data_IF_220898691017
#
_entry.id   IF_220898691017
#
_cell.length_a   1.000
_cell.length_b   1.000
_cell.length_c   1.000
_cell.angle_alpha   90.00
_cell.angle_beta   90.00
_cell.angle_gamma   90.00
#
_symmetry.space_group_name_H-M   'P 1'
#
loop_
_entity.id
_entity.type
_entity.pdbx_description
1 polymer ?
#
# COMPACT_ATOMS: atom_id res chain seq x y z
N UNK A 1 9.84 -23.11 34.93
CA UNK A 1 8.66 -23.57 33.74
C UNK A 1 9.46 -23.26 32.39
N UNK A 2 9.71 -24.53 31.62
CA UNK A 2 10.02 -23.84 29.95
C UNK A 2 8.56 -23.90 29.24
N UNK A 3 8.48 -22.03 28.94
CA UNK A 3 7.86 -21.81 28.12
C UNK A 3 8.37 -22.36 26.77
N UNK A 4 7.62 -23.48 26.39
CA UNK A 4 7.86 -23.68 24.95
C UNK A 4 7.19 -22.95 24.29
N UNK A 5 7.68 -21.63 23.81
CA UNK A 5 7.38 -20.69 22.64
C UNK A 5 6.99 -21.75 21.82
N UNK A 6 5.78 -22.14 21.07
CA UNK A 6 5.21 -22.32 19.71
C UNK A 6 6.19 -22.02 18.52
N UNK A 7 6.91 -22.35 17.56
CA UNK A 7 7.11 -21.78 16.59
C UNK A 7 6.04 -21.52 16.05
N UNK A 8 5.89 -19.90 15.80
CA UNK A 8 4.78 -19.38 15.43
C UNK A 8 5.56 -19.56 13.74
N UNK A 9 4.88 -20.13 12.80
CA UNK A 9 4.43 -20.25 11.63
C UNK A 9 4.24 -19.01 11.22
N UNK A 10 4.45 -18.18 10.22
CA UNK A 10 3.39 -17.03 9.68
C UNK A 10 3.06 -17.90 8.11
N UNK A 11 1.41 -18.11 8.25
CA UNK A 11 1.16 -18.71 7.01
C UNK A 11 0.93 -17.76 5.67
N UNK A 12 1.77 -17.71 4.73
CA UNK A 12 2.07 -16.75 3.56
C UNK A 12 0.90 -17.53 2.31
N UNK A 13 0.39 -18.81 2.98
CA UNK A 13 -0.26 -18.88 1.81
C UNK A 13 -1.21 -18.36 1.09
N UNK A 14 -2.02 -16.97 2.24
CA UNK A 14 -2.80 -15.81 1.09
C UNK A 14 -1.73 -14.80 0.61
N UNK A 15 -0.80 -14.60 0.55
CA UNK A 15 -0.10 -13.57 -0.15
C UNK A 15 -0.22 -13.13 -1.81
N UNK A 16 -0.85 -12.29 -2.25
CA UNK A 16 -0.95 -12.15 -3.97
C UNK A 16 -2.37 -11.75 -3.97
N UNK A 17 -2.58 -11.53 -5.18
CA UNK A 17 -3.63 -11.04 -5.82
C UNK A 17 -4.88 -12.11 -5.66
N UNK A 18 -5.77 -11.78 -4.80
CA UNK A 18 -6.90 -12.32 -4.34
C UNK A 18 -6.51 -13.03 -3.64
N UNK A 19 -5.58 -13.13 -2.56
CA UNK A 19 -5.17 -14.25 -1.57
C UNK A 19 -4.22 -15.46 -2.64
N UNK A 20 -3.64 -15.18 -3.37
CA UNK A 20 -3.19 -16.24 -4.52
C UNK A 20 -4.48 -17.72 -5.42
N UNK A 21 -5.70 -17.13 -4.92
CA UNK A 21 -6.83 -18.12 -5.53
C UNK A 21 -7.49 -17.69 -7.04
N UNK A 22 -6.64 -16.85 -7.63
CA UNK A 22 -6.84 -16.32 -8.82
C UNK A 22 -5.91 -15.58 -9.47
N UNK A 23 -5.70 -15.92 -10.84
CA UNK A 23 -4.54 -15.40 -11.66
C UNK A 23 -5.11 -13.69 -11.73
N UNK A 24 -4.21 -12.76 -11.88
CA UNK A 24 -3.69 -11.44 -11.64
C UNK A 24 -4.92 -11.43 -13.81
N UNK A 25 -5.73 -10.67 -13.60
CA UNK A 25 -6.94 -10.90 -14.59
C UNK A 25 -6.04 -9.66 -15.77
N UNK A 26 -5.79 -10.44 -16.67
CA UNK A 26 -5.43 -9.52 -18.35
C UNK A 26 -6.79 -8.49 -18.73
N UNK A 27 -6.04 -6.80 -18.35
CA UNK A 27 -6.61 -5.85 -19.10
C UNK A 27 -6.99 -5.88 -20.34
N UNK A 28 -7.98 -5.77 -21.29
CA UNK A 28 -7.55 -5.31 -22.54
C UNK A 28 -6.93 -3.98 -22.80
N UNK A 29 -6.62 -3.94 -24.46
CA UNK A 29 -5.78 -2.73 -24.41
C UNK A 29 -6.86 -1.86 -24.98
N UNK A 30 -6.66 -0.72 -24.29
CA UNK A 30 -7.46 0.67 -24.87
C UNK A 30 -7.40 1.59 -25.37
N UNK A 31 -6.02 2.12 -25.04
CA UNK A 31 -5.20 2.92 -25.95
C UNK A 31 -3.93 2.44 -25.79
N UNK A 32 -3.09 2.70 -27.07
CA UNK A 32 -1.62 2.73 -27.67
C UNK A 32 -0.90 4.19 -27.44
N UNK A 33 0.31 3.96 -26.72
CA UNK A 33 0.75 4.76 -26.36
C UNK A 33 2.23 4.98 -27.65
N UNK A 34 2.51 5.37 -28.77
CA UNK A 34 3.77 5.12 -29.45
C UNK A 34 4.72 5.95 -28.28
N UNK A 35 5.95 5.54 -28.65
CA UNK A 35 7.13 6.37 -28.58
C UNK A 35 7.10 7.54 -29.58
N UNK A 36 7.31 8.87 -28.57
CA UNK A 36 7.72 10.25 -29.34
C UNK A 36 9.67 10.10 -28.03
N UNK A 37 9.92 10.87 -29.45
CA UNK A 37 10.68 11.89 -28.69
C UNK A 37 10.58 13.47 -27.69
N UNK A 38 11.26 13.38 -26.56
CA UNK A 38 10.68 14.24 -25.63
C UNK A 38 9.69 14.01 -24.64
N UNK A 39 9.60 15.03 -23.67
CA UNK A 39 8.53 15.09 -22.08
C UNK A 39 7.30 14.48 -22.68
N UNK A 40 7.04 12.90 -22.24
CA UNK A 40 5.70 12.35 -22.30
C UNK A 40 4.58 12.27 -21.34
N UNK A 41 4.78 12.69 -20.05
CA UNK A 41 4.22 13.00 -18.86
C UNK A 41 2.33 13.25 -19.34
N UNK A 42 2.37 14.44 -20.11
CA UNK A 42 1.16 14.46 -20.43
C UNK A 42 0.75 14.14 -21.05
N UNK A 43 1.51 13.61 -22.05
CA UNK A 43 0.76 12.68 -22.68
C UNK A 43 0.28 10.95 -22.57
N UNK A 44 1.40 10.56 -21.78
CA UNK A 44 0.29 9.20 -20.99
C UNK A 44 0.00 9.63 -20.08
N UNK A 45 -0.74 10.80 -19.05
CA UNK A 45 -1.35 11.33 -18.60
C UNK A 45 -2.93 11.06 -19.05
N UNK A 46 -2.98 11.94 -20.16
CA UNK A 46 -4.07 12.24 -20.59
C UNK A 46 -4.63 10.55 -21.33
N UNK A 47 -3.96 9.51 -21.46
CA UNK A 47 -3.92 8.13 -21.92
C UNK A 47 -5.12 7.50 -20.80
N UNK A 48 -3.96 7.65 -19.23
CA UNK A 48 -4.68 7.33 -18.09
C UNK A 48 -5.98 7.67 -17.90
N UNK A 49 -6.09 9.12 -18.07
CA UNK A 49 -7.89 10.17 -17.73
C UNK A 49 -8.79 9.37 -18.63
N UNK A 50 -8.53 9.34 -20.16
CA UNK A 50 -8.84 8.75 -20.81
C UNK A 50 -9.80 7.01 -20.31
N UNK A 51 -8.95 6.35 -20.06
CA UNK A 51 -9.36 4.76 -19.36
C UNK A 51 -9.76 5.26 -18.23
N UNK A 52 -9.65 5.75 -17.41
CA UNK A 52 -10.53 6.04 -16.11
C UNK A 52 -11.73 6.85 -16.58
N UNK A 53 -11.94 7.45 -17.01
CA UNK A 53 -12.91 8.07 -18.01
C UNK A 53 -14.17 6.69 -18.33
N UNK A 54 -14.00 5.43 -18.58
CA UNK A 54 -14.38 4.29 -18.98
C UNK A 54 -15.50 3.59 -17.72
N UNK A 55 -16.16 2.81 -18.68
CA UNK A 55 -17.50 2.41 -17.62
C UNK A 55 -16.84 0.99 -17.18
N UNK A 56 -16.48 0.55 -15.60
CA UNK A 56 -15.44 -0.28 -15.61
C UNK A 56 -16.73 -1.56 -15.84
N UNK A 57 -15.93 -2.51 -15.96
CA UNK A 57 -16.61 -4.13 -16.69
C UNK A 57 -17.00 -4.72 -14.58
N UNK A 58 -18.12 -4.99 -14.98
CA UNK A 58 -18.24 -5.46 -13.73
C UNK A 58 -18.00 -6.89 -13.31
N UNK A 59 -17.57 -7.71 -14.38
CA UNK A 59 -17.08 -9.22 -14.29
C UNK A 59 -15.45 -9.09 -13.41
N UNK A 60 -15.04 -8.01 -14.13
CA UNK A 60 -13.12 -8.12 -13.94
C UNK A 60 -13.01 -6.70 -12.93
N UNK A 61 -13.87 -5.98 -13.12
CA UNK A 61 -13.61 -4.89 -12.58
C UNK A 61 -12.49 -3.70 -12.89
N UNK A 62 -12.25 -4.26 -14.18
CA UNK A 62 -11.28 -3.57 -14.92
C UNK A 62 -12.22 -2.03 -15.85
N UNK A 63 -11.04 -1.61 -16.49
CA UNK A 63 -11.55 -0.23 -17.29
C UNK A 63 -10.59 -0.32 -18.53
N UNK A 64 -9.59 -0.88 -18.57
CA UNK A 64 -8.34 -1.33 -19.40
C UNK A 64 -7.26 -1.11 -19.64
N UNK A 65 -6.32 -1.23 -20.57
CA UNK A 65 -4.67 -0.83 -20.38
C UNK A 65 -4.70 -0.08 -21.13
N UNK A 66 -3.50 0.73 -20.76
CA UNK A 66 -3.18 1.71 -21.65
C UNK A 66 -1.63 1.55 -22.10
N UNK A 67 -1.69 0.62 -23.44
CA UNK A 67 -0.28 0.17 -23.45
C UNK A 67 0.82 0.79 -24.24
N UNK A 68 1.88 1.24 -23.74
CA UNK A 68 3.38 2.01 -24.23
C UNK A 68 4.09 0.97 -25.22
N UNK A 69 4.21 1.67 -26.02
CA UNK A 69 5.34 1.20 -27.01
C UNK A 69 6.33 0.66 -26.53
N UNK A 70 7.09 0.13 -27.34
CA UNK A 70 8.62 0.07 -26.87
C UNK A 70 9.84 1.27 -26.91
N UNK A 71 10.47 1.86 -26.24
CA UNK A 71 11.27 2.87 -26.14
C UNK A 71 11.25 3.71 -24.56
N UNK A 72 12.48 4.75 -24.61
CA UNK A 72 12.37 5.58 -22.84
C UNK A 72 11.43 6.65 -23.37
N UNK A 73 10.55 6.33 -22.51
CA UNK A 73 9.02 7.40 -22.25
C UNK A 73 10.34 8.54 -21.21
N UNK A 74 10.62 9.97 -21.40
CA UNK A 74 11.04 10.80 -20.66
C UNK A 74 10.03 11.43 -20.18
N UNK A 75 9.83 11.74 -18.28
CA UNK A 75 8.49 12.32 -17.74
C UNK A 75 9.08 13.09 -17.22
N UNK A 76 8.70 14.48 -17.17
CA UNK A 76 9.14 15.85 -16.17
C UNK A 76 7.90 15.56 -15.04
N UNK A 77 6.99 15.01 -14.99
CA UNK A 77 5.77 15.31 -14.27
C UNK A 77 5.38 13.78 -13.76
N UNK A 78 5.23 13.60 -12.42
CA UNK A 78 4.63 12.12 -12.08
C UNK A 78 3.42 11.58 -13.04
N UNK A 79 3.41 10.49 -13.40
CA UNK A 79 1.74 9.26 -13.99
C UNK A 79 0.81 9.21 -12.59
N UNK A 80 -0.20 9.91 -12.45
CA UNK A 80 -1.32 9.83 -11.57
C UNK A 80 -2.37 8.48 -11.88
N UNK A 81 -2.55 7.64 -11.25
CA UNK A 81 -4.03 6.31 -11.52
C UNK A 81 -4.68 6.41 -9.88
N UNK A 82 -5.88 7.43 -10.53
CA UNK A 82 -6.79 7.92 -9.63
C UNK A 82 -7.90 6.90 -9.37
N UNK A 83 -8.20 6.06 -10.23
CA UNK A 83 -9.31 5.37 -10.40
C UNK A 83 -9.51 3.88 -10.83
N UNK A 84 -9.80 3.54 -10.28
CA UNK A 84 -10.09 1.37 -10.08
C UNK A 84 -10.38 1.29 -11.18
N UNK A 85 -9.80 0.04 -11.22
CA UNK A 85 -9.77 -0.82 -13.11
C UNK A 85 -8.89 -0.60 -14.12
N UNK A 86 -7.58 0.39 -14.03
CA UNK A 86 -7.01 1.21 -14.67
C UNK A 86 -5.23 0.41 -14.51
N UNK A 87 -4.64 -0.15 -15.52
CA UNK A 87 -3.94 -0.39 -16.10
C UNK A 87 -2.98 0.17 -16.90
N UNK A 88 -1.52 0.33 -16.36
CA UNK A 88 -0.35 0.86 -17.06
C UNK A 88 0.60 -0.22 -17.85
N UNK A 89 0.50 -0.69 -18.91
CA UNK A 89 1.47 -1.59 -19.08
C UNK A 89 2.32 -1.11 -20.56
N UNK A 90 3.56 -1.71 -20.16
CA UNK A 90 4.50 -1.57 -21.19
C UNK A 90 4.48 -2.62 -22.23
N UNK A 91 4.80 -2.53 -23.34
CA UNK A 91 5.28 -3.89 -24.41
C UNK A 91 6.00 -4.86 -23.66
N UNK A 92 7.05 -5.08 -23.24
CA UNK A 92 8.03 -5.35 -22.94
C UNK A 92 8.95 -4.95 -21.62
N UNK A 93 9.06 -5.29 -20.27
CA UNK A 93 9.81 -4.70 -19.64
C UNK A 93 11.59 -4.58 -19.82
N UNK A 94 12.15 -4.98 -20.77
CA UNK A 94 13.19 -4.92 -21.24
C UNK A 94 13.27 -3.74 -22.09
N UNK A 95 12.37 -3.44 -22.45
CA UNK A 95 12.12 -2.13 -23.72
C UNK A 95 10.99 -1.28 -23.62
N UNK A 96 10.25 -1.19 -22.73
CA UNK A 96 9.77 0.04 -22.52
C UNK A 96 9.99 0.15 -21.07
N UNK A 97 10.51 1.86 -21.02
CA UNK A 97 11.44 2.28 -19.84
C UNK A 97 10.75 3.82 -19.40
N UNK A 98 9.84 3.97 -18.03
CA UNK A 98 9.66 5.18 -17.53
C UNK A 98 10.80 5.51 -17.33
N UNK A 99 11.18 6.56 -17.72
CA UNK A 99 12.57 7.55 -16.93
C UNK A 99 12.24 8.61 -16.58
N UNK A 100 11.86 9.03 -15.20
CA UNK A 100 11.94 10.58 -14.72
C UNK A 100 13.15 11.15 -14.68
N UNK A 101 12.54 12.26 -15.24
CA UNK A 101 14.52 13.75 -15.30
C UNK A 101 14.47 14.16 -14.28
N UNK A 102 15.43 14.81 -13.84
CA UNK A 102 15.52 15.59 -12.48
C UNK A 102 15.71 14.37 -11.54
N UNK A 103 16.69 14.86 -10.48
CA UNK A 103 17.27 14.73 -9.30
C UNK A 103 16.12 14.47 -7.84
N UNK A 104 14.83 15.23 -7.57
CA UNK A 104 14.07 15.01 -6.68
C UNK A 104 13.56 13.15 -6.19
N UNK A 105 13.49 13.14 -5.36
CA UNK A 105 12.60 11.82 -4.40
C UNK A 105 11.77 11.45 -5.01
N UNK A 106 10.60 11.98 -5.35
CA UNK A 106 9.29 12.22 -6.10
C UNK A 106 9.44 10.57 -6.47
N UNK A 107 8.29 9.88 -6.86
CA UNK A 107 7.79 8.65 -7.47
C UNK A 107 7.58 9.07 -8.68
N UNK A 108 7.79 8.15 -9.74
CA UNK A 108 7.12 8.04 -11.33
C UNK A 108 5.93 7.94 -11.50
N UNK A 109 5.49 6.94 -11.03
CA UNK A 109 3.86 6.96 -10.56
C UNK A 109 3.36 6.74 -9.41
N UNK A 110 2.04 7.78 -9.18
CA UNK A 110 1.16 7.34 -7.72
C UNK A 110 0.32 7.01 -8.59
N UNK A 111 -0.19 5.58 -7.33
CA UNK A 111 -1.23 5.15 -7.16
C UNK A 111 -2.19 5.46 -5.99
N UNK A 112 -2.98 6.48 -6.29
CA UNK A 112 -3.53 7.22 -5.26
C UNK A 112 -5.37 7.37 -5.29
N UNK A 113 -6.06 6.98 -4.26
CA UNK A 113 -7.63 7.62 -4.35
C UNK A 113 -7.55 8.96 -4.07
N UNK A 114 -8.23 9.59 -4.49
CA UNK A 114 -8.43 11.09 -4.41
C UNK A 114 -9.48 10.74 -3.11
N UNK A 115 -10.43 9.92 -2.86
CA UNK A 115 -11.31 9.43 -1.30
C UNK A 115 -9.87 9.08 -0.31
N UNK A 116 -10.15 9.85 0.98
CA UNK A 116 -9.81 9.28 1.74
C UNK A 116 -10.62 8.61 3.17
N UNK A 117 -9.68 7.61 3.47
CA UNK A 117 -10.28 6.81 4.64
C UNK A 117 -10.72 7.50 5.39
N UNK A 118 -12.22 7.02 6.21
CA UNK A 118 -13.30 7.68 7.23
C UNK A 118 -13.06 6.75 8.21
N UNK A 119 -13.43 7.10 9.25
CA UNK A 119 -13.46 5.81 10.57
C UNK A 119 -14.69 6.35 11.15
N UNK A 120 -15.62 5.31 11.87
CA UNK A 120 -16.81 5.28 11.94
C UNK A 120 -16.94 4.96 13.81
N UNK A 121 -17.50 5.96 14.54
CA UNK A 121 -17.46 6.00 16.30
C UNK A 121 -16.08 6.06 16.71
N UNK A 122 -16.16 5.87 18.05
CA UNK A 122 -14.54 6.22 18.79
C UNK A 122 -13.88 5.15 18.68
N UNK A 123 -12.67 5.36 18.52
CA UNK A 123 -11.50 4.33 18.69
C UNK A 123 -11.83 3.39 20.08
N UNK A 124 -11.60 2.05 19.71
CA UNK A 124 -12.43 0.95 21.12
C UNK A 124 -10.57 0.66 21.53
N UNK A 125 -10.33 1.22 23.12
CA UNK A 125 -9.04 0.46 23.37
C UNK A 125 -8.77 -0.77 23.33
N UNK A 126 -8.07 -1.23 23.48
CA UNK A 126 -7.30 -2.56 23.98
C UNK A 126 -7.64 -2.57 25.33
N UNK A 127 -8.28 -3.52 25.97
CA UNK A 127 -8.41 -3.64 27.08
C UNK A 127 -7.62 -4.96 27.66
N UNK A 128 -7.24 -6.04 27.17
CA UNK A 128 -6.02 -6.77 26.61
C UNK A 128 -5.31 -6.97 25.98
N UNK A 129 -4.15 -7.66 25.83
CA UNK A 129 -3.32 -7.76 24.47
C UNK A 129 -3.81 -8.60 23.50
N UNK A 130 -4.03 -8.43 22.75
CA UNK A 130 -4.00 -9.19 21.35
C UNK A 130 -2.20 -9.84 20.57
N UNK A 131 -2.65 -11.53 20.34
CA UNK A 131 -1.37 -11.67 20.13
C UNK A 131 -0.87 -11.75 19.14
N UNK A 132 0.18 -11.95 18.74
CA UNK A 132 1.29 -12.59 17.23
C UNK A 132 0.55 -13.20 17.00
N UNK A 133 -0.22 -13.52 15.59
CA UNK A 133 -0.64 -14.91 15.29
C UNK A 133 -2.12 -14.46 15.75
N UNK A 134 -3.11 -14.24 16.48
CA UNK A 134 -4.41 -14.38 16.58
C UNK A 134 -5.37 -13.48 15.36
N UNK A 135 -6.56 -14.03 15.21
CA UNK A 135 -7.80 -13.54 14.50
C UNK A 135 -8.84 -13.35 15.22
N UNK A 136 -8.87 -13.96 15.99
CA UNK A 136 -10.13 -13.71 17.09
C UNK A 136 -9.72 -12.53 18.15
N UNK A 137 -9.92 -11.41 18.11
CA UNK A 137 -10.10 -10.34 19.02
C UNK A 137 -11.38 -9.55 19.33
N UNK A 138 -11.49 -9.10 19.93
CA UNK A 138 -12.29 -7.85 20.82
C UNK A 138 -12.69 -6.99 19.40
N UNK A 139 -13.98 -6.95 18.90
CA UNK A 139 -14.24 -6.00 17.72
C UNK A 139 -15.06 -5.30 18.24
N UNK A 140 -14.74 -3.73 17.58
CA UNK A 140 -15.50 -2.75 17.80
C UNK A 140 -17.41 -3.40 18.08
N UNK A 141 -17.94 -2.03 18.59
CA UNK A 141 -19.57 -2.92 18.75
C UNK A 141 -20.12 -2.37 17.56
N UNK A 142 -21.47 -3.31 16.90
CA UNK A 142 -21.37 -2.93 15.46
C UNK A 142 -21.30 -3.81 14.46
N UNK A 143 -19.89 -4.28 14.55
CA UNK A 143 -18.49 -4.88 13.71
C UNK A 143 -19.86 -6.25 13.08
N UNK A 144 -19.83 -6.26 11.75
CA UNK A 144 -20.19 -6.96 11.14
C UNK A 144 -19.53 -8.11 9.97
N UNK A 145 -19.79 -9.34 9.53
CA UNK A 145 -19.21 -9.75 8.18
C UNK A 145 -18.66 -9.20 7.02
N UNK A 146 -18.02 -8.63 6.44
CA UNK A 146 -17.70 -7.77 5.34
C UNK A 146 -17.45 -6.18 5.71
N UNK A 147 -17.13 -5.66 7.34
CA UNK A 147 -17.30 -4.62 7.64
C UNK A 147 -15.41 -4.71 7.10
N UNK A 148 -14.92 -3.62 7.16
CA UNK A 148 -13.29 -3.34 7.36
C UNK A 148 -12.77 -2.46 8.76
N UNK A 149 -11.65 -2.77 9.66
CA UNK A 149 -11.13 -2.24 10.59
C UNK A 149 -9.81 -1.94 10.72
N UNK A 150 -9.76 -0.74 11.07
CA UNK A 150 -8.22 0.19 11.61
C UNK A 150 -7.95 -0.57 12.88
N UNK A 151 -6.73 -1.24 12.98
CA UNK A 151 -6.25 -1.45 14.03
C UNK A 151 -4.77 -0.61 13.86
N UNK A 152 -4.83 0.04 15.19
CA UNK A 152 -3.55 1.07 15.59
C UNK A 152 -2.63 0.52 16.71
N UNK A 153 -1.27 0.86 16.27
CA UNK A 153 -0.48 0.86 17.25
C UNK A 153 0.68 2.05 17.16
N UNK A 154 0.49 3.08 18.25
CA UNK A 154 0.94 4.12 18.54
C UNK A 154 2.48 3.87 18.82
N UNK A 155 3.70 4.55 18.32
CA UNK A 155 4.39 4.76 18.22
C UNK A 155 4.77 5.50 19.78
N UNK A 156 5.50 5.10 20.23
CA UNK A 156 6.27 5.82 21.48
C UNK A 156 7.61 5.75 21.49
N UNK A 157 8.05 6.67 22.35
CA UNK A 157 9.57 6.81 22.68
C UNK A 157 9.16 5.28 23.21
N UNK A 158 9.30 4.28 24.18
CA UNK A 158 10.14 3.16 24.23
C UNK A 158 10.10 2.51 23.67
N UNK A 159 9.12 2.25 22.87
CA UNK A 159 9.22 1.44 21.67
C UNK A 159 9.99 1.51 20.51
N UNK A 160 10.34 2.79 20.51
CA UNK A 160 11.26 3.42 18.97
C UNK A 160 12.31 3.21 19.54
N UNK A 161 12.97 3.51 21.10
CA UNK A 161 13.99 3.12 21.88
C UNK A 161 14.33 1.69 21.88
N UNK A 162 13.56 0.37 22.48
CA UNK A 162 13.55 -0.29 22.11
C UNK A 162 13.84 -1.07 20.63
N UNK A 163 13.33 -0.62 19.87
CA UNK A 163 13.71 -0.46 18.23
C UNK A 163 14.67 -0.40 17.86
N UNK A 164 15.46 0.30 18.38
CA UNK A 164 17.02 1.01 18.21
C UNK A 164 16.58 1.97 16.94
N UNK A 165 15.76 2.40 16.71
CA UNK A 165 14.98 3.55 16.26
C UNK A 165 15.11 4.88 16.10
N UNK A 166 15.22 5.46 17.58
CA UNK A 166 15.39 6.45 18.09
C UNK A 166 16.77 7.21 17.07
N UNK A 167 17.83 6.51 17.03
CA UNK A 167 18.82 7.16 16.64
C UNK A 167 19.91 6.47 15.27
N UNK A 168 19.92 6.82 14.23
CA UNK A 168 20.54 5.65 13.09
C UNK A 168 21.85 5.98 13.06
N UNK A 169 22.44 6.94 13.86
CA UNK A 169 23.88 7.56 13.67
C UNK A 169 24.34 8.58 12.72
N UNK A 170 23.08 9.38 11.77
CA UNK A 170 23.88 10.38 11.01
C UNK A 170 24.73 11.26 12.05
N UNK A 171 26.02 11.28 11.33
CA UNK A 171 26.38 12.24 11.80
C UNK A 171 26.34 13.62 12.17
N UNK A 172 26.98 14.83 13.03
CA UNK A 172 26.18 15.74 13.96
C UNK A 172 25.84 16.70 12.79
N UNK A 173 26.31 17.02 11.37
CA UNK A 173 26.31 17.37 10.44
C UNK A 173 24.77 17.68 9.78
N UNK A 174 23.78 16.69 10.14
CA UNK A 174 22.77 15.82 9.11
C UNK A 174 21.46 16.11 9.94
N UNK A 175 21.49 16.60 11.21
CA UNK A 175 20.57 16.86 12.07
C UNK A 175 19.92 15.40 12.69
N UNK A 176 18.60 15.47 13.03
CA UNK A 176 18.19 14.30 13.91
C UNK A 176 17.90 13.22 12.84
N UNK A 177 17.80 11.92 12.90
CA UNK A 177 17.68 11.15 12.20
C UNK A 177 17.09 9.92 13.14
N UNK A 178 16.20 9.47 13.19
CA UNK A 178 15.63 9.00 13.79
C UNK A 178 13.96 8.99 13.66
N UNK A 179 13.17 8.27 14.68
CA UNK A 179 11.38 7.78 14.76
C UNK A 179 11.31 8.95 15.71
N UNK A 180 10.54 9.89 15.43
CA UNK A 180 9.30 10.45 16.79
C UNK A 180 8.29 9.87 17.00
N UNK A 181 7.78 10.15 18.24
CA UNK A 181 6.97 9.38 18.78
C UNK A 181 5.51 9.71 17.87
N UNK A 182 5.10 9.26 17.40
CA UNK A 182 3.54 9.90 17.16
C UNK A 182 3.78 9.83 15.37
N UNK A 183 5.15 9.89 14.49
CA UNK A 183 5.23 9.37 13.31
C UNK A 183 5.45 8.51 12.89
N UNK A 184 5.55 7.36 13.58
CA UNK A 184 5.37 5.93 12.94
C UNK A 184 4.51 5.01 13.52
N UNK A 185 3.67 5.76 13.46
CA UNK A 185 2.18 4.29 13.86
C UNK A 185 2.46 3.08 12.93
N UNK A 186 2.20 2.21 13.59
CA UNK A 186 1.44 0.95 13.04
C UNK A 186 0.26 0.61 12.76
N UNK A 187 -0.14 0.84 11.39
CA UNK A 187 -1.61 0.29 11.06
C UNK A 187 -1.85 -0.58 10.45
N UNK A 188 -3.05 -1.24 10.63
CA UNK A 188 -3.58 -2.42 9.89
C UNK A 188 -4.70 -1.88 9.60
N UNK A 189 -5.34 -2.43 8.27
CA UNK A 189 -6.30 -2.46 7.79
C UNK A 189 -6.99 -4.18 8.00
N UNK A 190 -8.20 -4.53 8.44
CA UNK A 190 -8.35 -5.79 8.21
C UNK A 190 -9.96 -6.00 8.10
N UNK A 191 -10.30 -6.82 6.84
CA UNK A 191 -11.60 -7.32 7.14
C UNK A 191 -12.50 -8.33 8.22
N UNK A 192 -13.41 -8.15 8.31
CA UNK A 192 -13.82 -8.28 9.34
C UNK A 192 -14.93 -10.22 8.75
N UNK A 193 -14.42 -11.46 9.00
CA UNK A 193 -14.97 -12.51 8.29
C UNK A 193 -15.13 -13.67 9.50
N UNK A 194 -16.27 -14.26 8.90
CA UNK A 194 -17.14 -15.50 9.59
C UNK A 194 -15.59 -16.51 10.23
N UNK A 195 -15.82 -16.90 11.41
CA UNK A 195 -14.71 -17.90 11.60
C UNK A 195 -15.34 -18.87 11.50
N UNK A 196 -16.43 -19.34 10.94
CA UNK A 196 -17.00 -21.16 10.53
C UNK A 196 -17.71 -21.25 11.51
N UNK A 197 -17.88 -21.09 13.15
CA UNK A 197 -18.81 -21.32 14.06
C UNK A 197 -19.68 -20.46 14.62
N UNK A 198 -19.93 -19.13 13.69
CA UNK A 198 -21.01 -18.46 13.83
C UNK A 198 -20.22 -17.41 14.54
N UNK A 199 -19.33 -17.22 14.62
CA UNK A 199 -18.30 -15.79 15.44
C UNK A 199 -17.70 -15.20 14.33
N UNK A 200 -17.13 -14.42 14.74
CA UNK A 200 -15.90 -12.79 13.71
C UNK A 200 -14.87 -12.86 14.09
N UNK A 201 -13.84 -12.87 13.07
CA UNK A 201 -12.37 -13.11 13.07
C UNK A 201 -11.95 -11.62 12.20
N UNK A 202 -10.75 -11.56 12.49
CA UNK A 202 -9.61 -11.28 11.35
C UNK A 202 -9.57 -12.11 9.83
N UNK A 203 -9.41 -11.02 9.34
CA UNK A 203 -9.46 -12.13 7.66
C UNK A 203 -7.95 -12.73 7.59
N UNK A 204 -6.96 -12.07 8.21
CA UNK A 204 -6.00 -12.18 8.06
C UNK A 204 -5.36 -12.21 9.61
N UNK A 205 -4.42 -12.79 10.41
CA UNK A 205 -3.55 -13.04 11.46
C UNK A 205 -3.01 -11.81 11.73
N UNK A 206 -2.73 -11.30 13.36
CA UNK A 206 -1.58 -9.85 13.29
C UNK A 206 -0.38 -10.80 13.56
N UNK A 207 0.27 -9.58 12.98
CA UNK A 207 2.09 -9.82 12.52
C UNK A 207 2.73 -9.35 13.80
N UNK A 208 1.92 -8.79 14.86
CA UNK A 208 2.49 -8.19 16.34
C UNK A 208 1.58 -8.25 17.27
N UNK A 209 2.41 -8.41 18.12
CA UNK A 209 1.49 -8.39 19.95
C UNK A 209 1.11 -6.94 20.03
N UNK A 210 0.08 -6.91 20.19
CA UNK A 210 -0.68 -5.56 20.83
C UNK A 210 -0.75 -5.51 22.31
N UNK A 211 -0.74 -4.17 22.35
CA UNK A 211 -1.16 -3.96 23.90
C UNK A 211 -0.37 -4.94 25.15
N UNK A 212 1.07 -4.95 24.80
CA UNK A 212 1.95 -5.96 26.19
C UNK A 212 2.80 -5.05 26.39
N UNK A 213 2.37 -3.45 25.81
CA UNK A 213 3.51 -2.36 26.36
C UNK A 213 2.48 -0.63 26.90
N UNK A 214 3.40 -0.29 27.22
CA UNK A 214 2.83 1.17 26.92
C UNK A 214 1.91 1.79 26.37
N UNK A 215 1.39 1.25 25.27
CA UNK A 215 0.88 2.12 23.77
C UNK A 215 -0.16 1.72 24.20
N UNK A 216 -0.76 2.69 24.02
CA UNK A 216 -2.27 2.53 23.97
C UNK A 216 -3.25 2.02 22.85
N UNK A 217 -3.35 1.02 22.20
CA UNK A 217 -3.16 0.54 20.77
C UNK A 217 -5.00 0.42 20.49
N UNK A 218 -5.62 0.47 19.86
CA UNK A 218 -6.75 0.87 19.29
C UNK A 218 -7.14 0.56 18.00
N UNK A 219 -8.87 0.44 17.98
CA UNK A 219 -9.07 -0.61 17.01
C UNK A 219 -10.60 0.52 16.72
N UNK A 220 -10.69 0.51 15.51
CA UNK A 220 -11.88 1.83 15.03
C UNK A 220 -12.62 1.20 13.63
N UNK A 221 -13.66 0.97 13.61
CA UNK A 221 -14.35 0.89 12.65
C UNK A 221 -14.33 1.73 11.00
N UNK A 222 -14.15 1.26 9.03
CA UNK A 222 -13.94 1.79 8.55
C UNK A 222 -15.27 2.34 7.82
N UNK A 223 -15.28 3.62 7.29
CA UNK A 223 -16.21 3.85 6.74
C UNK A 223 -16.28 3.42 5.20
N UNK A 224 -17.29 2.38 4.93
CA UNK A 224 -17.16 1.74 3.35
C UNK A 224 -14.99 1.09 3.01
N UNK A 225 -15.53 0.75 1.59
CA UNK A 225 -13.98 0.51 1.00
C UNK A 225 -13.72 1.25 -0.29
N UNK A 226 -14.21 2.32 -0.17
CA UNK A 226 -14.28 3.14 -2.02
C UNK A 226 -13.44 4.21 -1.58
N UNK A 227 -12.44 3.86 -0.36
CA UNK A 227 -11.02 5.01 -0.43
C UNK A 227 -10.50 4.04 -1.22
N UNK A 228 -9.99 2.97 -1.06
CA UNK A 228 -9.28 1.90 -1.91
C UNK A 228 -9.52 2.13 -3.21
N UNK A 229 -8.30 2.29 -3.83
CA UNK A 229 -8.23 2.07 -5.67
C UNK A 229 -8.11 0.27 -5.60
N UNK A 230 -8.63 -0.35 -6.31
CA UNK A 230 -8.59 -1.65 -6.86
C UNK A 230 -8.60 -1.86 -8.21
N UNK A 231 -7.80 -3.17 -8.76
CA UNK A 231 -7.87 -3.38 -9.89
C UNK A 231 -6.88 -2.78 -10.48
N UNK A 232 -5.88 -1.90 -9.96
CA UNK A 232 -4.95 -0.94 -10.40
C UNK A 232 -3.31 -1.59 -10.66
N UNK A 233 -2.59 -1.41 -11.93
CA UNK A 233 -1.59 -2.41 -12.09
C UNK A 233 -1.10 -1.57 -13.16
N UNK A 234 0.73 -1.75 -12.65
CA UNK A 234 2.04 -1.14 -13.35
C UNK A 234 2.59 -2.30 -13.75
N UNK A 235 2.74 -2.64 -14.67
CA UNK A 235 3.04 -3.95 -15.37
C UNK A 235 3.96 -3.75 -17.24
N UNK A 236 4.79 -4.88 -17.06
CA UNK A 236 5.79 -4.89 -18.46
C UNK A 236 6.24 -4.04 -18.68
N UNK A 237 7.33 -3.30 -17.84
CA UNK A 237 7.69 -2.21 -18.37
C UNK A 237 8.73 -1.70 -17.22
N UNK A 238 10.27 -1.03 -16.72
CA UNK A 238 11.05 -1.03 -16.30
C UNK A 238 10.81 0.46 -16.07
N UNK A 239 11.25 1.21 -14.76
CA UNK A 239 10.85 2.27 -14.18
C UNK A 239 12.40 2.76 -13.72
N UNK A 240 13.27 3.65 -14.32
CA UNK A 240 14.07 4.43 -14.01
C UNK A 240 14.00 5.99 -13.73
N UNK A 241 15.43 6.44 -13.53
CA UNK A 241 15.19 7.68 -12.77
C UNK A 241 16.77 8.60 -13.03
N UNK A 242 16.73 9.83 -13.39
CA UNK A 242 17.98 10.70 -13.42
C UNK A 242 18.47 10.53 -11.40
N UNK A 243 19.46 10.65 -11.72
CA UNK A 243 20.16 10.88 -10.22
C UNK A 243 21.22 11.72 -10.22
N UNK A 244 21.65 12.44 -9.08
CA UNK A 244 23.14 12.93 -9.14
C UNK A 244 24.35 11.94 -8.43
N UNK A 245 25.06 11.21 -9.86
CA UNK A 245 26.44 10.23 -9.61
C UNK A 245 27.27 11.16 -8.63
N UNK A 246 27.55 12.57 -8.88
CA UNK A 246 28.28 13.51 -8.03
C UNK A 246 28.36 13.47 -6.43
N UNK A 247 26.67 13.47 -6.25
CA UNK A 247 26.47 13.54 -4.82
C UNK A 247 25.49 12.30 -4.82
N UNK A 248 25.71 10.76 -4.29
CA UNK A 248 24.92 9.71 -4.24
C UNK A 248 24.39 9.57 -3.36
N UNK A 249 24.77 10.44 -2.04
CA UNK A 249 24.68 10.39 -0.88
C UNK A 249 23.34 11.69 -0.26
N UNK A 250 23.37 12.63 -1.42
CA UNK A 250 21.99 13.79 -1.16
C UNK A 250 20.49 13.63 -0.89
N UNK A 251 20.22 14.06 -0.12
CA UNK A 251 19.06 13.73 0.93
C UNK A 251 17.52 14.53 -0.07
N UNK A 252 17.99 15.41 -0.64
CA UNK A 252 16.99 16.09 -1.94
C UNK A 252 16.34 15.40 -2.77
#
# INVERSE_FOLDING_TARGET
VQIFAQPFAFDFSYVGYQQSEKGIPDADVVVFVKWKEGDQSARIQKAIDFVSARKMDKKTGLRGAVLLDKGVFELSQPLRIQTSGVVLRGTDRNQTVLYKKGVDRGAVVYLESEKQMQTLGDPLKLSAPWMLGERKVTLPAGCKMGDEILIVRPSTKEWIQKMGCADFGAGKDLGYWGWHPGEIDVRWTRSVVSDGKGGLQLDAPLSMSLGQDDAECFVQRIAGNDWRLKNVGVENLTIDSEYDTTNPKDEN
#
